data_IF_110394878350
#
_entry.id   IF_110394878350
#
_cell.length_a   1.000
_cell.length_b   1.000
_cell.length_c   1.000
_cell.angle_alpha   90.00
_cell.angle_beta   90.00
_cell.angle_gamma   90.00
#
_symmetry.space_group_name_H-M   'P 1'
#
loop_
_entity.id
_entity.type
_entity.pdbx_description
1 polymer ?
#
# COMPACT_ATOMS: atom_id res chain seq x y z
N UNK A 1 -5.82 -27.14 4.89
CA UNK A 1 -5.07 -28.14 3.72
C UNK A 1 -3.89 -26.77 3.36
N UNK A 2 -4.39 -25.64 3.65
CA UNK A 2 -2.97 -24.62 3.35
C UNK A 2 -2.37 -24.10 4.78
N UNK A 3 -2.75 -25.41 5.59
CA UNK A 3 -1.61 -25.02 6.67
C UNK A 3 -0.07 -24.02 6.84
N UNK A 4 0.37 -24.42 5.59
CA UNK A 4 2.12 -24.33 5.25
C UNK A 4 1.99 -23.45 3.80
N UNK A 5 1.14 -22.54 4.26
CA UNK A 5 1.11 -21.60 2.65
C UNK A 5 -0.08 -22.47 1.30
N UNK A 6 0.35 -21.68 0.24
CA UNK A 6 -0.58 -21.98 -0.36
C UNK A 6 -0.01 -22.18 -2.14
N UNK A 7 0.36 -20.84 -2.76
CA UNK A 7 1.43 -20.76 -3.83
C UNK A 7 3.06 -21.12 -2.69
N UNK A 8 3.21 -20.95 -1.77
CA UNK A 8 4.30 -21.28 -0.87
C UNK A 8 4.57 -22.04 0.09
N UNK A 9 3.85 -23.45 -0.80
CA UNK A 9 3.89 -24.65 0.34
C UNK A 9 4.79 -25.89 -0.07
N UNK A 10 5.05 -26.20 0.85
CA UNK A 10 6.30 -26.98 0.75
C UNK A 10 6.05 -28.40 -0.33
N UNK A 11 4.67 -28.27 -0.13
CA UNK A 11 4.15 -29.91 -0.89
C UNK A 11 3.05 -29.35 -1.93
N UNK A 12 4.01 -29.83 -3.66
CA UNK A 12 3.58 -29.52 -4.95
C UNK A 12 2.28 -29.83 -5.31
N UNK A 13 1.88 -30.85 -4.70
CA UNK A 13 0.09 -31.16 -4.38
C UNK A 13 -0.98 -30.11 -3.85
N UNK A 14 -0.98 -29.41 -3.00
CA UNK A 14 -1.22 -28.28 -2.39
C UNK A 14 -1.31 -27.01 -2.77
N UNK A 15 0.30 -26.98 -3.65
CA UNK A 15 0.67 -25.71 -5.06
C UNK A 15 -0.40 -25.97 -6.13
N UNK A 16 -0.74 -26.84 -6.10
CA UNK A 16 -1.97 -27.50 -7.39
C UNK A 16 -3.03 -27.10 -7.32
N UNK A 17 -3.62 -27.64 -5.69
CA UNK A 17 -4.61 -27.34 -5.27
C UNK A 17 -4.85 -25.94 -5.27
N UNK A 18 -4.33 -25.07 -5.25
CA UNK A 18 -4.35 -23.47 -4.80
C UNK A 18 -4.20 -22.99 -5.83
N UNK A 19 -3.79 -23.28 -7.41
CA UNK A 19 -3.90 -23.10 -8.47
C UNK A 19 -5.11 -22.81 -9.33
N UNK A 20 -5.64 -24.46 -9.18
CA UNK A 20 -6.90 -24.70 -9.47
C UNK A 20 -8.25 -23.71 -8.52
N UNK A 21 -8.03 -23.44 -7.02
CA UNK A 21 -8.82 -22.59 -6.80
C UNK A 21 -8.69 -21.03 -7.69
N UNK A 22 -7.38 -20.23 -7.95
CA UNK A 22 -7.77 -19.33 -8.24
C UNK A 22 -8.00 -19.22 -9.75
N UNK A 23 -7.43 -20.31 -10.65
CA UNK A 23 -8.17 -20.58 -11.83
C UNK A 23 -9.57 -20.27 -12.21
N UNK A 24 -9.57 -21.05 -10.86
CA UNK A 24 -11.78 -21.14 -10.73
C UNK A 24 -11.63 -19.56 -10.51
N UNK A 25 -11.51 -18.78 -9.31
CA UNK A 25 -11.46 -17.32 -9.15
C UNK A 25 -11.44 -16.26 -10.04
N UNK A 26 -10.69 -16.46 -10.84
CA UNK A 26 -10.04 -15.67 -12.46
C UNK A 26 -11.62 -15.98 -13.17
N UNK A 27 -12.12 -17.12 -13.15
CA UNK A 27 -13.32 -17.53 -14.57
C UNK A 27 -14.29 -17.13 -13.83
N UNK A 28 -14.93 -17.35 -12.44
CA UNK A 28 -15.92 -16.28 -11.41
C UNK A 28 -15.66 -14.59 -11.67
N UNK A 29 -14.56 -14.18 -11.97
CA UNK A 29 -14.40 -12.49 -11.37
C UNK A 29 -14.46 -12.05 -12.81
N UNK A 30 -14.17 -12.71 -13.89
CA UNK A 30 -14.34 -12.53 -15.15
C UNK A 30 -15.94 -12.70 -15.53
N UNK A 31 -17.09 -13.47 -15.51
CA UNK A 31 -18.20 -13.80 -15.39
C UNK A 31 -19.26 -13.52 -14.26
N UNK A 32 -18.46 -12.49 -13.16
CA UNK A 32 -19.44 -11.42 -12.70
C UNK A 32 -18.59 -10.13 -12.94
N UNK A 33 -17.79 -9.75 -14.25
CA UNK A 33 -17.77 -8.46 -14.94
C UNK A 33 -16.24 -7.58 -13.37
N UNK A 34 -15.77 -8.75 -12.66
CA UNK A 34 -14.99 -7.64 -11.66
C UNK A 34 -14.15 -6.48 -12.28
N UNK A 35 -13.93 -5.67 -11.68
CA UNK A 35 -12.76 -4.95 -12.01
C UNK A 35 -11.46 -5.20 -11.76
N UNK A 36 -11.15 -5.84 -10.95
CA UNK A 36 -9.92 -6.25 -9.86
C UNK A 36 -10.25 -7.87 -9.85
N UNK A 37 -9.18 -8.62 -9.31
CA UNK A 37 -8.72 -9.47 -8.90
C UNK A 37 -7.71 -9.56 -7.27
N UNK A 38 -7.85 -9.98 -6.02
CA UNK A 38 -7.16 -9.86 -5.48
C UNK A 38 -6.08 -11.27 -4.52
N UNK A 39 -4.97 -11.03 -4.79
CA UNK A 39 -4.05 -11.73 -3.88
C UNK A 39 -3.63 -11.34 -2.32
N UNK A 40 -4.31 -11.81 -1.50
CA UNK A 40 -4.12 -11.83 0.01
C UNK A 40 -3.13 -12.89 1.03
N UNK A 41 -2.07 -12.89 0.87
CA UNK A 41 -0.84 -13.65 1.38
C UNK A 41 -1.17 -14.66 2.28
N UNK A 42 -2.46 -14.82 3.07
CA UNK A 42 -3.02 -15.42 4.36
C UNK A 42 -1.86 -16.39 4.72
N UNK A 43 -1.20 -17.29 3.97
CA UNK A 43 -0.63 -18.08 4.78
C UNK A 43 1.07 -18.18 3.91
N UNK A 44 1.10 -17.21 3.03
CA UNK A 44 2.04 -17.56 2.26
C UNK A 44 3.25 -16.44 3.19
N UNK A 45 4.18 -17.44 3.49
CA UNK A 45 5.02 -17.11 4.84
C UNK A 45 5.44 -18.05 5.86
N UNK A 46 5.64 -18.14 6.83
CA UNK A 46 6.31 -18.78 7.83
C UNK A 46 6.33 -18.85 9.16
N UNK A 47 6.08 -19.76 9.97
CA UNK A 47 6.20 -19.88 11.30
C UNK A 47 7.71 -19.78 11.63
N UNK A 48 8.45 -20.57 10.88
CA UNK A 48 9.62 -20.65 11.60
C UNK A 48 11.02 -20.85 10.46
N UNK A 49 12.31 -19.92 10.51
CA UNK A 49 12.68 -19.69 9.14
C UNK A 49 13.57 -21.38 9.06
N UNK A 50 13.28 -22.01 10.50
CA UNK A 50 14.45 -22.97 10.33
C UNK A 50 13.85 -24.60 9.47
N UNK A 51 12.64 -24.59 9.24
CA UNK A 51 11.88 -25.56 8.21
C UNK A 51 11.80 -24.79 6.85
N UNK A 52 12.18 -23.54 6.46
CA UNK A 52 11.36 -22.74 5.52
C UNK A 52 12.88 -22.71 4.52
N UNK A 53 12.28 -23.12 3.40
CA UNK A 53 13.40 -22.61 2.19
C UNK A 53 12.95 -21.11 1.47
N UNK A 54 13.24 -19.74 2.01
CA UNK A 54 12.50 -18.88 1.89
C UNK A 54 12.63 -18.31 0.37
N UNK A 55 13.60 -18.69 -0.50
CA UNK A 55 13.73 -18.54 -2.30
C UNK A 55 13.68 -19.49 -2.58
N UNK A 56 13.31 -20.36 -1.98
CA UNK A 56 12.40 -21.85 -3.12
C UNK A 56 10.87 -20.72 -2.88
N UNK A 57 10.43 -20.49 -1.59
CA UNK A 57 9.03 -20.11 -1.45
C UNK A 57 8.92 -19.27 -2.27
N UNK A 58 9.47 -18.10 -2.32
CA UNK A 58 8.98 -16.81 -3.47
C UNK A 58 9.37 -17.09 -4.45
N UNK A 59 10.68 -18.29 -5.30
CA UNK A 59 10.20 -18.54 -6.64
C UNK A 59 8.89 -19.19 -7.01
N UNK A 60 8.25 -20.41 -5.89
CA UNK A 60 7.21 -20.73 -6.53
C UNK A 60 6.30 -19.43 -6.59
N UNK A 61 5.82 -18.70 -5.37
CA UNK A 61 5.31 -17.43 -5.54
C UNK A 61 5.22 -16.78 -6.72
N UNK A 62 6.19 -16.61 -7.23
CA UNK A 62 6.61 -15.82 -8.71
C UNK A 62 5.92 -16.35 -9.30
N UNK A 63 5.92 -17.62 -9.72
CA UNK A 63 5.60 -18.39 -10.38
C UNK A 63 4.22 -18.84 -10.52
N UNK A 64 3.51 -19.21 -9.32
CA UNK A 64 1.96 -19.11 -9.35
C UNK A 64 1.26 -17.41 -9.96
N UNK A 65 1.76 -16.33 -9.39
CA UNK A 65 1.39 -14.79 -9.90
C UNK A 65 1.74 -15.33 -11.48
N UNK A 66 2.58 -15.74 -11.83
CA UNK A 66 2.89 -15.53 -13.45
C UNK A 66 1.97 -16.19 -14.29
N UNK A 67 1.73 -17.31 -13.66
CA UNK A 67 0.29 -18.44 -13.83
C UNK A 67 -0.75 -17.86 -13.86
N UNK A 68 -1.11 -17.11 -13.20
CA UNK A 68 -2.10 -16.24 -12.66
C UNK A 68 -2.47 -15.36 -13.99
N UNK A 69 -1.05 -14.38 -13.65
CA UNK A 69 -1.51 -13.34 -15.24
C UNK A 69 -1.88 -13.93 -16.20
N UNK A 70 -0.83 -14.72 -16.91
CA UNK A 70 -0.82 -15.43 -18.10
C UNK A 70 -2.69 -16.27 -18.24
N UNK A 71 -3.20 -16.79 -17.15
CA UNK A 71 -4.44 -17.29 -17.13
C UNK A 71 -5.24 -16.27 -17.29
N UNK A 72 -5.67 -14.93 -16.60
CA UNK A 72 -6.08 -13.71 -16.57
C UNK A 72 -6.02 -13.39 -18.61
N UNK A 73 -4.98 -13.33 -18.78
CA UNK A 73 -4.60 -13.14 -20.25
C UNK A 73 -5.79 -14.14 -21.35
N UNK A 74 -4.87 -15.35 -20.89
CA UNK A 74 -6.08 -16.57 -21.90
C UNK A 74 -7.51 -16.56 -22.07
N UNK A 75 -8.06 -16.13 -20.67
CA UNK A 75 -9.43 -15.78 -20.88
C UNK A 75 -9.72 -14.84 -21.05
N UNK A 76 -9.07 -13.35 -21.66
CA UNK A 76 -9.91 -12.11 -21.57
C UNK A 76 -9.94 -11.94 -20.36
N UNK A 77 -9.52 -11.77 -19.06
CA UNK A 77 -10.26 -11.00 -18.21
C UNK A 77 -9.34 -9.98 -18.16
N UNK A 78 -9.76 -8.45 -17.69
CA UNK A 78 -9.39 -7.23 -17.61
C UNK A 78 -9.16 -6.74 -17.14
N UNK A 79 -9.43 -7.22 -15.91
CA UNK A 79 -9.50 -6.76 -14.56
C UNK A 79 -8.42 -6.53 -13.69
N UNK A 80 -7.95 -5.06 -12.38
CA UNK A 80 -6.48 -5.53 -12.40
C UNK A 80 -6.08 -6.76 -11.30
N UNK A 81 -5.00 -7.24 -11.38
CA UNK A 81 -4.56 -7.91 -10.35
C UNK A 81 -3.99 -7.49 -9.25
N UNK A 82 -4.62 -7.13 -8.03
CA UNK A 82 -3.44 -7.15 -6.60
C UNK A 82 -3.02 -7.93 -5.43
N UNK A 83 -1.95 -7.44 -5.14
CA UNK A 83 -0.93 -7.68 -4.45
C UNK A 83 -2.03 -6.95 -2.57
N UNK A 84 -1.96 -7.54 -1.73
CA UNK A 84 -2.63 -6.79 -0.66
C UNK A 84 -1.65 -7.23 0.60
N UNK A 85 -0.61 -5.92 0.95
CA UNK A 85 0.94 -6.53 1.96
C UNK A 85 -0.38 -6.81 3.15
N UNK A 86 0.52 -7.68 4.01
CA UNK A 86 0.70 -7.68 5.18
C UNK A 86 1.55 -8.22 6.19
N UNK A 87 2.10 -8.40 7.42
CA UNK A 87 3.56 -8.39 7.69
C UNK A 87 3.20 -9.38 8.31
N UNK A 88 2.57 -10.10 9.14
CA UNK A 88 2.09 -11.17 10.20
C UNK A 88 0.65 -11.58 10.42
N UNK A 89 0.11 -12.59 10.86
CA UNK A 89 -0.62 -12.47 11.23
C UNK A 89 -1.68 -13.66 10.09
N UNK A 90 -2.05 -14.85 9.79
CA UNK A 90 -2.22 -15.78 11.04
C UNK A 90 -0.04 -16.45 11.07
N UNK A 91 0.70 -16.01 10.51
CA UNK A 91 1.65 -16.21 10.67
C UNK A 91 2.99 -15.71 11.59
N UNK A 92 4.03 -16.10 11.33
CA UNK A 92 5.17 -15.02 12.23
C UNK A 92 5.27 -13.97 11.26
N UNK A 93 5.71 -14.41 10.04
CA UNK A 93 6.02 -13.36 8.82
C UNK A 93 5.47 -14.02 7.14
N UNK A 94 5.07 -13.11 7.34
CA UNK A 94 4.29 -13.05 5.58
C UNK A 94 5.35 -11.86 4.90
N UNK A 95 5.50 -13.08 3.24
CA UNK A 95 6.30 -12.60 2.50
C UNK A 95 5.86 -10.91 1.89
N UNK A 96 4.86 -10.86 1.82
CA UNK A 96 4.20 -9.91 1.01
C UNK A 96 3.81 -8.61 2.20
N UNK A 97 5.22 -8.42 2.97
CA UNK A 97 5.26 -8.24 4.11
C UNK A 97 4.63 -6.33 4.17
N UNK A 98 4.76 -5.23 3.32
CA UNK A 98 4.47 -4.41 2.97
C UNK A 98 4.99 -3.28 1.91
N UNK A 99 4.23 -2.15 1.92
CA UNK A 99 3.91 -2.02 -0.18
C UNK A 99 5.32 -2.20 -0.47
N UNK A 100 6.30 -1.43 0.34
CA UNK A 100 8.16 -1.31 -0.50
C UNK A 100 8.52 -2.93 -0.97
N UNK A 101 7.95 -4.07 0.21
CA UNK A 101 9.15 -5.20 -0.12
C UNK A 101 7.97 -5.85 -1.28
N UNK A 102 6.44 -5.73 -1.30
CA UNK A 102 5.89 -5.94 -2.52
C UNK A 102 6.60 -5.57 -3.78
N UNK A 103 6.81 -4.43 -3.63
CA UNK A 103 6.99 -3.69 -4.99
C UNK A 103 8.14 -4.14 -5.58
N UNK A 104 9.37 -4.05 -4.29
CA UNK A 104 10.57 -5.06 -4.80
C UNK A 104 10.46 -6.32 -5.23
N UNK A 105 9.69 -7.26 -4.88
CA UNK A 105 9.32 -8.30 -5.06
C UNK A 105 8.88 -8.69 -6.70
N UNK A 106 7.77 -7.63 -6.92
CA UNK A 106 7.77 -7.57 -8.14
C UNK A 106 8.18 -7.14 -9.53
N UNK A 107 9.05 -6.32 -9.05
CA UNK A 107 10.31 -5.46 -10.21
C UNK A 107 11.09 -6.40 -9.88
N UNK A 108 11.73 -7.24 -9.08
CA UNK A 108 13.02 -8.74 -9.29
C UNK A 108 12.26 -10.01 -9.94
N UNK A 109 10.87 -10.13 -9.86
CA UNK A 109 10.27 -11.25 -10.62
C UNK A 109 9.83 -10.75 -12.07
N UNK A 110 9.84 -9.62 -12.79
CA UNK A 110 9.04 -9.05 -13.21
C UNK A 110 7.63 -8.94 -13.79
N UNK A 111 6.91 -8.72 -13.04
CA UNK A 111 5.52 -8.79 -12.40
C UNK A 111 4.80 -7.59 -11.81
N UNK A 112 6.00 -6.34 -12.19
CA UNK A 112 5.04 -4.79 -11.73
C UNK A 112 4.21 -4.26 -12.77
N UNK A 113 4.10 -5.21 -13.96
CA UNK A 113 3.69 -4.71 -15.16
C UNK A 113 2.02 -5.28 -15.26
N UNK A 114 2.32 -6.60 -14.73
CA UNK A 114 0.64 -7.09 -14.39
C UNK A 114 -0.15 -7.14 -13.06
N UNK A 115 0.42 -6.37 -12.13
CA UNK A 115 0.18 -6.17 -10.82
C UNK A 115 0.31 -4.61 -10.01
N UNK A 116 -0.86 -4.20 -9.77
CA UNK A 116 -0.71 -3.35 -8.38
C UNK A 116 -1.24 -3.80 -6.71
N UNK A 117 -1.06 -2.96 -5.86
CA UNK A 117 -1.28 -3.03 -4.52
C UNK A 117 -2.71 -2.46 -4.09
N UNK A 118 -3.61 -3.74 -2.87
CA UNK A 118 -4.51 -3.52 -2.55
C UNK A 118 -3.70 -2.75 -1.34
N UNK A 119 -3.84 -1.70 -0.68
CA UNK A 119 -3.43 -1.57 0.67
C UNK A 119 -4.57 -1.26 1.83
N UNK A 120 -4.36 -1.75 2.48
CA UNK A 120 -5.05 -1.96 3.99
C UNK A 120 -4.14 -1.28 5.14
N UNK A 121 -4.60 -0.28 5.79
CA UNK A 121 -4.43 0.87 6.78
C UNK A 121 -4.05 -0.14 8.02
N UNK A 122 -4.69 -1.20 8.51
CA UNK A 122 -4.58 -1.83 9.58
C UNK A 122 -3.31 -2.73 9.33
N UNK A 123 -2.83 -3.68 8.25
CA UNK A 123 -2.33 -3.92 7.60
C UNK A 123 -0.69 -3.36 7.67
N UNK A 124 -0.57 -2.34 7.51
CA UNK A 124 0.13 -1.01 7.27
C UNK A 124 0.51 -0.70 8.58
N UNK A 125 -0.38 -0.69 9.77
CA UNK A 125 0.28 0.03 10.78
C UNK A 125 0.66 -1.21 11.44
N UNK A 126 -0.03 -2.31 11.64
CA UNK A 126 0.86 -3.91 11.94
C UNK A 126 2.13 -4.10 11.80
N UNK A 127 2.37 -3.44 10.18
CA UNK A 127 3.94 -3.58 9.78
C UNK A 127 5.13 -2.06 10.68
N UNK A 128 4.29 -1.80 11.55
CA UNK A 128 4.93 -0.64 12.35
C UNK A 128 5.34 0.70 11.39
N UNK A 129 4.42 0.76 10.39
CA UNK A 129 4.39 1.82 9.26
C UNK A 129 3.30 3.04 9.93
N UNK A 130 3.39 4.35 9.38
CA UNK A 130 2.41 5.50 9.67
C UNK A 130 0.99 5.02 9.11
N UNK A 131 -0.03 4.79 9.43
CA UNK A 131 -1.24 4.97 8.92
C UNK A 131 -1.75 4.79 7.28
N UNK A 132 -0.96 6.11 6.58
CA UNK A 132 -1.07 6.31 5.33
C UNK A 132 0.12 5.82 4.65
N UNK A 133 1.33 5.77 5.12
CA UNK A 133 2.79 5.09 4.46
C UNK A 133 2.45 4.47 3.30
N UNK A 134 1.64 3.33 4.10
CA UNK A 134 1.96 2.01 2.27
C UNK A 134 1.33 2.45 1.06
N UNK A 135 0.39 3.81 1.28
CA UNK A 135 -0.63 4.64 0.23
C UNK A 135 0.31 5.05 0.11
N UNK A 136 1.18 6.26 0.77
CA UNK A 136 1.70 7.02 -0.03
C UNK A 136 2.98 6.73 -1.04
N UNK A 137 3.32 5.52 -0.69
CA UNK A 137 4.93 4.75 -0.78
C UNK A 137 4.31 4.02 -2.50
N UNK A 138 2.97 3.57 -2.14
CA UNK A 138 2.31 2.30 -3.33
C UNK A 138 2.05 3.88 -4.49
N UNK A 139 1.48 5.08 -4.27
CA UNK A 139 1.04 6.24 -5.01
C UNK A 139 2.56 6.81 -5.72
N UNK A 140 3.35 7.03 -4.81
CA UNK A 140 4.42 7.49 -5.42
C UNK A 140 5.47 6.67 -6.64
N UNK A 141 5.15 5.35 -6.43
CA UNK A 141 5.70 3.93 -7.36
C UNK A 141 4.83 3.82 -8.83
N UNK A 142 3.58 4.26 -8.67
CA UNK A 142 2.63 4.43 -9.57
C UNK A 142 1.73 2.77 -9.54
N UNK A 143 2.27 2.23 -8.00
CA UNK A 143 1.61 1.02 -7.91
C UNK A 143 0.13 0.80 -6.81
N UNK A 144 -0.57 1.85 -6.77
CA UNK A 144 -1.37 2.19 -5.49
C UNK A 144 -2.79 1.79 -6.73
N UNK A 145 -3.52 0.28 -5.96
CA UNK A 145 -4.47 -0.29 -7.62
C UNK A 145 -5.98 0.13 -6.69
N UNK A 146 -6.46 -0.08 -5.22
CA UNK A 146 -7.04 -0.11 -4.37
C UNK A 146 -6.82 0.08 -3.01
N UNK A 147 -7.89 0.29 -1.95
CA UNK A 147 -7.77 0.39 -0.76
C UNK A 147 -8.72 0.06 0.11
N UNK A 148 -8.23 -1.52 1.32
CA UNK A 148 -9.34 -1.72 2.31
C UNK A 148 -9.19 -1.30 3.36
N UNK A 149 -10.16 -0.02 3.13
CA UNK A 149 -10.44 0.63 4.32
C UNK A 149 -11.18 0.54 5.64
N UNK A 150 -9.87 0.14 6.93
CA UNK A 150 -10.29 0.20 8.01
C UNK A 150 -9.19 0.61 8.77
N UNK A 151 -9.42 0.44 10.53
CA UNK A 151 -8.37 0.93 11.04
C UNK A 151 -7.74 -0.33 11.91
N UNK A 152 -6.66 0.02 12.21
CA UNK A 152 -6.20 -0.76 13.77
C UNK A 152 -6.13 -0.27 14.53
N UNK A 153 -5.97 -0.83 15.95
CA UNK A 153 -5.40 -0.05 17.21
C UNK A 153 -4.02 -0.12 17.58
N UNK A 154 -3.45 0.81 18.10
CA UNK A 154 -2.26 1.28 18.34
C UNK A 154 -1.42 0.38 19.24
N UNK A 155 -2.47 -0.28 20.40
CA UNK A 155 -1.92 -0.26 21.78
C UNK A 155 -2.05 -2.34 21.71
N UNK A 156 -2.71 -2.44 20.40
CA UNK A 156 -3.02 -4.44 20.36
C UNK A 156 -2.60 -4.51 18.70
N UNK A 157 -1.47 -5.83 18.98
CA UNK A 157 -0.57 -5.86 17.92
C UNK A 157 -0.80 -6.59 17.41
N UNK A 158 -2.59 -6.92 16.71
CA UNK A 158 -3.05 -8.26 16.05
C UNK A 158 -3.95 -7.01 14.85
N UNK A 159 -4.82 -7.83 13.92
CA UNK A 159 -5.67 -6.84 13.40
C UNK A 159 -7.23 -7.02 13.51
N UNK A 160 -7.20 -5.87 13.56
CA UNK A 160 -9.03 -5.36 14.66
C UNK A 160 -10.02 -5.46 13.70
N UNK A 161 -9.64 -4.99 12.23
CA UNK A 161 -10.21 -4.68 11.24
C UNK A 161 -11.55 -3.54 11.67
N UNK A 162 -11.23 -2.44 12.21
CA UNK A 162 -11.93 -1.54 12.69
C UNK A 162 -12.58 -0.90 11.90
N UNK A 163 -14.15 -0.44 11.67
CA UNK A 163 -14.13 1.18 10.88
C UNK A 163 -13.71 2.00 11.01
N UNK A 164 -13.07 2.63 10.06
CA UNK A 164 -12.52 3.88 10.02
C UNK A 164 -13.01 5.38 10.43
N UNK A 165 -12.82 5.81 11.40
CA UNK A 165 -13.94 6.73 12.11
C UNK A 165 -12.83 8.04 12.35
N UNK A 166 -11.39 7.95 12.27
CA UNK A 166 -10.59 9.19 12.01
C UNK A 166 -10.58 9.93 11.31
N UNK A 167 -10.99 11.17 11.21
CA UNK A 167 -11.10 12.26 9.92
C UNK A 167 -9.72 12.59 9.37
N UNK A 168 -8.63 12.94 10.25
CA UNK A 168 -7.53 12.82 9.90
C UNK A 168 -6.81 12.23 9.45
N UNK A 169 -6.65 10.62 9.44
CA UNK A 169 -6.31 9.72 8.58
C UNK A 169 -7.32 9.83 7.21
N UNK A 170 -8.64 9.31 7.41
CA UNK A 170 -9.07 9.81 5.69
C UNK A 170 -9.02 10.97 5.25
N UNK A 171 -8.80 12.11 5.71
CA UNK A 171 -7.92 12.96 5.07
C UNK A 171 -6.55 12.85 4.47
N UNK A 172 -5.63 11.95 4.59
CA UNK A 172 -4.41 11.68 4.34
C UNK A 172 -4.36 10.68 3.57
N UNK A 173 -5.29 9.85 3.27
CA UNK A 173 -5.67 9.16 2.36
C UNK A 173 -6.07 9.61 1.33
N UNK A 174 -7.38 10.23 1.16
CA UNK A 174 -7.81 11.21 0.08
C UNK A 174 -6.78 11.51 -0.48
N UNK A 175 -6.23 12.80 0.45
CA UNK A 175 -5.18 13.61 -0.20
C UNK A 175 -3.95 12.57 -1.16
N UNK A 176 -3.87 11.68 -1.15
CA UNK A 176 -2.62 10.63 -2.29
C UNK A 176 -3.79 10.50 -3.05
N UNK A 177 -4.76 9.72 -2.86
CA UNK A 177 -5.81 9.23 -4.04
C UNK A 177 -6.10 10.52 -4.96
N UNK A 178 -6.56 11.85 -4.33
CA UNK A 178 -6.55 12.52 -5.44
C UNK A 178 -5.16 13.26 -5.98
N UNK A 179 -4.16 13.07 -5.13
CA UNK A 179 -2.88 13.34 -5.61
C UNK A 179 -2.50 12.63 -7.03
N UNK A 180 -2.82 11.37 -6.60
CA UNK A 180 -2.19 10.29 -8.45
C UNK A 180 -2.91 10.14 -9.17
N UNK A 181 -4.68 10.88 -9.00
CA UNK A 181 -5.72 10.85 -9.74
C UNK A 181 -6.70 10.39 -10.15
N UNK A 182 -7.29 9.34 -8.49
CA UNK A 182 -8.07 9.12 -8.35
C UNK A 182 -7.81 7.13 -7.82
N UNK A 183 -8.36 6.47 -7.56
CA UNK A 183 -8.57 4.98 -7.88
C UNK A 183 -8.85 3.70 -8.88
N UNK A 184 -9.03 4.27 -10.07
CA UNK A 184 -10.23 3.67 -10.56
C UNK A 184 -9.40 2.65 -11.24
N UNK A 185 -9.31 1.34 -11.71
CA UNK A 185 -10.51 0.89 -11.36
C UNK A 185 -10.98 0.04 -9.91
N UNK A 186 -9.89 0.67 -8.82
CA UNK A 186 -10.34 0.15 -7.68
C UNK A 186 -11.21 1.16 -7.07
N UNK A 187 -11.33 0.81 -5.64
CA UNK A 187 -12.05 1.74 -5.08
C UNK A 187 -11.60 1.42 -3.13
N UNK A 188 -12.53 2.16 -2.55
CA UNK A 188 -12.53 1.78 -1.35
C UNK A 188 -13.58 1.17 -0.33
N UNK A 189 -12.71 -0.13 -0.68
CA UNK A 189 -13.25 -1.68 -0.08
C UNK A 189 -13.75 -0.95 1.82
N UNK A 190 -14.90 -1.73 2.14
CA UNK A 190 -14.75 -1.65 3.98
C UNK A 190 -14.55 -3.28 4.11
N UNK A 191 -13.32 -3.85 4.22
CA UNK A 191 -12.15 -4.79 4.68
C UNK A 191 -12.93 -4.63 6.61
N UNK A 192 -13.75 -4.48 6.80
CA UNK A 192 -14.14 -3.66 8.22
C UNK A 192 -15.04 -5.10 8.73
N UNK A 193 -14.98 -5.30 10.62
CA UNK A 193 -16.05 -5.83 11.25
C UNK A 193 -16.75 -4.98 12.02
N UNK A 194 -18.06 -4.89 12.00
CA UNK A 194 -18.23 -4.86 13.96
C UNK A 194 -17.70 -5.35 15.01
N UNK A 195 -17.91 -4.93 16.09
CA UNK A 195 -17.24 -5.32 17.29
C UNK A 195 -17.81 -6.72 17.53
N UNK A 196 -17.49 -7.45 18.36
CA UNK A 196 -18.14 -8.93 18.59
C UNK A 196 -19.23 -8.59 19.92
N UNK A 197 -19.41 -7.31 20.67
CA UNK A 197 -20.22 -7.09 21.39
C UNK A 197 -21.55 -6.32 20.87
N UNK A 198 -21.12 -5.49 19.70
CA UNK A 198 -22.03 -4.78 18.36
C UNK A 198 -23.07 -5.92 17.96
N UNK A 199 -23.63 -6.43 18.33
CA UNK A 199 -24.78 -7.83 18.22
C UNK A 199 -26.01 -7.17 17.87
N UNK A 200 -26.49 -6.43 17.40
CA UNK A 200 -27.57 -5.67 17.04
C UNK A 200 -27.11 -5.40 15.58
N UNK A 201 -28.30 -5.71 14.62
CA UNK A 201 -28.43 -5.38 13.50
C UNK A 201 -28.26 -3.90 12.80
N UNK A 202 -28.45 -2.90 13.55
CA UNK A 202 -28.45 -1.63 13.24
C UNK A 202 -26.82 -1.39 13.38
N UNK A 203 -26.03 -1.83 14.44
CA UNK A 203 -24.56 -1.41 14.53
C UNK A 203 -23.84 -1.59 13.02
N UNK A 204 -24.13 -2.87 12.29
CA UNK A 204 -23.40 -2.82 10.71
C UNK A 204 -24.36 -1.37 9.91
N UNK A 205 -24.92 -0.76 10.14
CA UNK A 205 -25.43 0.15 9.38
C UNK A 205 -24.93 1.41 9.97
N UNK A 206 -24.24 1.68 11.51
CA UNK A 206 -24.02 2.99 12.23
C UNK A 206 -22.53 2.45 11.64
N UNK A 207 -22.09 1.52 11.85
CA UNK A 207 -20.27 1.69 11.41
C UNK A 207 -20.16 1.66 9.46
N UNK A 208 -21.00 1.31 9.14
CA UNK A 208 -20.84 1.75 7.51
C UNK A 208 -20.76 3.22 7.48
N UNK A 209 -22.00 3.87 7.79
CA UNK A 209 -22.27 5.09 8.09
C UNK A 209 -21.58 5.96 7.99
N UNK A 210 -21.13 5.43 9.08
CA UNK A 210 -20.08 6.45 10.01
C UNK A 210 -18.58 6.66 9.39
N UNK A 211 -18.22 5.09 8.74
CA UNK A 211 -17.07 5.27 7.98
C UNK A 211 -16.82 5.49 6.76
N UNK A 212 -18.38 5.74 6.08
CA UNK A 212 -18.86 6.17 4.26
C UNK A 212 -18.56 7.79 5.21
N UNK A 213 -19.60 8.35 5.87
CA UNK A 213 -19.53 9.62 5.85
C UNK A 213 -17.56 10.58 6.44
N UNK A 214 -17.27 9.17 7.05
CA UNK A 214 -15.03 10.16 7.24
C UNK A 214 -14.89 10.13 6.36
N UNK A 215 -14.46 9.04 5.44
CA UNK A 215 -14.20 8.92 3.91
C UNK A 215 -14.73 10.38 3.30
N UNK A 216 -15.71 10.67 3.43
CA UNK A 216 -16.43 11.42 2.12
C UNK A 216 -15.72 13.20 2.84
N UNK A 217 -15.92 13.03 4.11
CA UNK A 217 -15.47 14.14 4.61
C UNK A 217 -14.12 14.13 4.27
N UNK A 218 -13.23 13.30 4.46
CA UNK A 218 -12.14 13.36 4.38
C UNK A 218 -11.35 13.95 2.58
N UNK A 219 -12.32 13.28 2.13
CA UNK A 219 -11.77 13.68 0.42
C UNK A 219 -12.50 15.08 0.49
N UNK A 220 -13.44 15.98 1.22
CA UNK A 220 -13.39 17.08 1.01
C UNK A 220 -12.54 18.10 1.54
N UNK A 221 -11.61 17.90 2.47
CA UNK A 221 -10.49 17.89 3.67
C UNK A 221 -9.47 18.01 2.36
N UNK A 222 -9.51 17.10 1.77
CA UNK A 222 -8.38 16.84 0.84
C UNK A 222 -8.37 17.71 -0.27
N UNK A 223 -9.17 17.76 -1.03
CA UNK A 223 -9.74 18.74 -2.08
C UNK A 223 -9.70 20.09 -1.76
N UNK A 224 -9.97 20.45 -0.65
CA UNK A 224 -9.36 22.24 0.01
C UNK A 224 -7.93 22.23 -0.36
N UNK A 225 -6.95 20.86 0.78
CA UNK A 225 -6.17 21.17 0.77
C UNK A 225 -5.21 21.69 -0.52
N UNK A 226 -5.61 20.54 -1.48
CA UNK A 226 -5.04 20.98 -2.81
C UNK A 226 -5.22 21.95 -3.50
N UNK A 227 -6.72 22.19 -3.78
CA UNK A 227 -7.25 24.08 -4.28
C UNK A 227 -6.71 24.90 -3.87
N UNK A 228 -5.80 25.39 -2.39
CA UNK A 228 -5.69 26.60 -1.81
C UNK A 228 -4.25 26.00 -2.03
N UNK A 229 -3.45 24.87 -2.28
CA UNK A 229 -1.52 24.56 -2.69
C UNK A 229 -0.77 25.22 -1.51
N UNK A 230 -1.32 25.52 -0.18
CA UNK A 230 -0.53 26.18 0.63
C UNK A 230 0.82 25.18 0.82
N UNK A 231 0.10 23.44 1.81
CA UNK A 231 1.19 22.63 1.71
C UNK A 231 1.72 22.46 0.42
N UNK A 232 1.54 22.34 -0.66
CA UNK A 232 2.32 21.86 -1.78
C UNK A 232 3.72 22.67 -2.35
N UNK A 233 3.24 23.86 -1.75
CA UNK A 233 4.07 25.08 -2.38
C UNK A 233 4.97 25.34 -1.26
N UNK A 234 5.07 25.13 0.11
CA UNK A 234 5.90 25.20 1.16
C UNK A 234 6.97 24.06 0.93
N UNK A 235 5.75 22.54 0.62
CA UNK A 235 7.22 21.61 0.53
C UNK A 235 7.70 21.65 -1.24
N UNK A 236 7.29 22.15 -2.14
CA UNK A 236 7.81 22.80 -3.46
C UNK A 236 9.17 23.76 -3.01
N UNK A 237 8.59 24.73 -2.27
CA UNK A 237 10.00 25.21 -1.46
C UNK A 237 11.02 25.00 -0.83
N UNK A 238 10.99 23.93 -0.14
CA UNK A 238 11.53 22.82 0.70
C UNK A 238 12.35 22.34 -0.15
N UNK A 239 12.04 21.91 -1.26
CA UNK A 239 13.60 21.34 -2.16
C UNK A 239 13.88 21.95 -3.52
N UNK A 240 13.50 23.78 -3.63
CA UNK A 240 13.64 24.41 -4.63
C UNK A 240 15.23 24.04 -4.77
N UNK A 241 16.24 23.84 -4.17
CA UNK A 241 17.58 24.02 -4.20
C UNK A 241 17.78 22.53 -5.55
N UNK A 242 17.08 21.90 -5.53
CA UNK A 242 16.83 20.93 -6.58
C UNK A 242 16.47 21.03 -7.78
N UNK A 243 16.33 22.23 -7.65
CA UNK A 243 15.55 22.90 -9.85
C UNK A 243 16.99 23.30 -10.49
N UNK A 244 18.09 23.63 -9.71
CA UNK A 244 19.08 24.18 -10.57
C UNK A 244 20.08 24.20 -9.76
N UNK A 245 21.40 24.67 -10.67
CA UNK A 245 22.59 24.58 -10.84
C UNK A 245 23.19 23.10 -10.03
N UNK A 246 23.93 22.84 -8.88
CA UNK A 246 24.70 21.71 -8.64
C UNK A 246 23.44 20.93 -8.17
N UNK A 247 22.22 21.34 -7.42
CA UNK A 247 20.96 20.10 -7.15
C UNK A 247 20.55 19.80 -8.32
N UNK A 248 20.36 20.56 -9.16
CA UNK A 248 19.74 20.02 -10.47
C UNK A 248 20.83 18.93 -11.43
N UNK A 249 22.09 19.16 -11.13
CA UNK A 249 22.77 18.03 -11.62
C UNK A 249 22.64 16.59 -10.62
N UNK A 250 22.87 16.69 -9.36
CA UNK A 250 22.75 16.06 -8.20
C UNK A 250 21.41 15.05 -9.03
N UNK A 251 20.09 15.71 -9.64
CA UNK A 251 18.79 15.26 -9.47
C UNK A 251 18.81 14.17 -11.10
N UNK A 252 19.82 14.72 -11.98
CA UNK A 252 19.79 14.38 -13.31
C UNK A 252 20.89 13.48 -13.67
N UNK A 253 21.42 12.66 -12.56
CA UNK A 253 22.72 12.25 -12.36
C UNK A 253 23.89 12.59 -13.21
N UNK A 254 23.82 13.81 -13.27
CA UNK A 254 25.50 14.46 -13.93
C UNK A 254 26.31 15.24 -13.19
N UNK A 255 26.66 14.81 -12.32
CA UNK A 255 27.67 15.03 -11.02
C UNK A 255 28.40 13.98 -10.59
N UNK A 256 29.82 13.96 -9.78
CA UNK A 256 30.22 13.20 -9.01
C UNK A 256 30.60 13.38 -7.94
N UNK A 257 31.29 12.47 -6.82
CA UNK A 257 31.66 12.88 -6.02
C UNK A 257 32.78 13.92 -5.82
N UNK A 258 33.15 14.00 -6.67
CA UNK A 258 34.67 14.97 -6.70
C UNK A 258 34.17 16.02 -7.09
N UNK A 259 33.44 16.53 -8.15
CA UNK A 259 32.90 17.86 -8.20
C UNK A 259 31.89 18.15 -7.01
N UNK A 260 31.29 17.64 -6.49
CA UNK A 260 30.51 17.64 -5.21
C UNK A 260 31.37 18.12 -3.84
N UNK A 261 32.61 17.35 -3.92
CA UNK A 261 33.91 17.79 -2.85
C UNK A 261 33.96 18.94 -3.37
N UNK A 262 34.52 19.14 -4.68
CA UNK A 262 35.43 20.65 -5.31
C UNK A 262 34.11 21.87 -4.83
N UNK A 263 32.49 21.54 -5.17
CA UNK A 263 31.90 22.44 -4.74
C UNK A 263 31.64 22.78 -3.50
N UNK A 264 32.23 21.63 -2.49
CA UNK A 264 31.77 21.95 -1.47
C UNK A 264 33.42 22.52 -0.53
N UNK A 265 34.22 22.70 -1.48
CA UNK A 265 35.38 23.17 -0.75
C UNK A 265 35.67 24.74 -1.23
N UNK A 266 34.97 25.33 -2.23
CA UNK A 266 34.93 26.35 -3.21
C UNK A 266 33.65 26.81 -2.24
N UNK A 267 33.12 26.32 -1.51
CA UNK A 267 31.32 27.20 -1.26
C UNK A 267 31.44 27.04 0.40
N UNK A 268 31.99 26.18 1.32
CA UNK A 268 32.26 25.91 2.70
C UNK A 268 31.27 25.58 2.79
N UNK A 269 31.39 25.20 4.36
CA UNK A 269 30.19 24.15 4.71
C UNK A 269 28.66 24.89 5.05
N UNK A 270 27.24 24.13 4.71
CA UNK A 270 25.88 25.04 4.73
C UNK A 270 26.31 25.64 6.09
N UNK A 271 25.61 27.27 6.41
CA UNK A 271 25.40 28.07 7.38
C UNK A 271 23.85 27.98 7.92
N UNK A 272 23.50 27.50 6.75
CA UNK A 272 21.85 28.24 6.83
C UNK A 272 21.27 27.24 6.88
N UNK A 273 21.14 25.87 7.85
CA UNK A 273 19.96 25.04 7.49
C UNK A 273 18.65 25.40 8.27
N UNK A 274 17.54 25.10 7.08
CA UNK A 274 16.27 25.15 7.04
C UNK A 274 15.15 24.09 8.10
N UNK A 275 14.54 24.61 8.71
CA UNK A 275 14.12 24.30 9.53
C UNK A 275 13.09 23.34 9.07
N UNK A 276 12.75 22.01 9.79
CA UNK A 276 11.81 21.29 8.54
C UNK A 276 10.47 21.91 9.42
N UNK A 277 9.66 22.33 10.22
CA UNK A 277 8.77 23.29 10.84
C UNK A 277 7.44 22.08 10.66
N UNK A 278 7.62 20.81 11.28
CA UNK A 278 6.94 19.79 11.20
C UNK A 278 5.69 19.99 12.19
N UNK A 279 5.62 20.81 13.07
CA UNK A 279 4.55 20.82 13.96
C UNK A 279 3.80 21.90 13.13
N UNK A 280 4.17 22.97 12.25
CA UNK A 280 3.39 24.02 11.23
C UNK A 280 2.36 22.96 10.21
N UNK A 281 3.34 21.82 9.90
CA UNK A 281 2.68 21.02 8.72
C UNK A 281 1.25 20.59 9.79
N UNK A 282 1.91 20.10 10.55
CA UNK A 282 0.65 19.71 11.54
C UNK A 282 -0.62 19.90 11.68
N UNK A 283 -0.29 21.18 12.40
CA UNK A 283 -1.34 22.17 12.78
C UNK A 283 -2.20 22.42 11.50
N UNK A 284 -1.66 22.87 10.60
CA UNK A 284 -1.92 23.28 9.30
C UNK A 284 -3.33 22.35 8.52
N UNK A 285 -2.60 21.04 8.93
CA UNK A 285 -3.64 19.38 8.68
C UNK A 285 -4.73 19.43 9.27
N UNK A 286 -4.84 19.93 10.76
CA UNK A 286 -5.92 20.32 11.54
C UNK A 286 -6.42 21.50 11.73
N UNK A 287 -5.93 22.32 10.57
CA UNK A 287 -7.17 23.44 10.51
C UNK A 287 -8.10 23.16 9.25
N UNK A 288 -7.29 22.08 8.28
CA UNK A 288 -8.62 21.22 7.53
C UNK A 288 -9.47 20.25 8.10
N UNK A 289 -9.17 19.85 8.71
CA UNK A 289 -10.39 18.81 9.41
C UNK A 289 -11.24 19.88 10.00
#
# INVERSE_FOLDING_TARGET
RYMNGAGSNPDAHIFAMAAAQVKKGLEVAKKMGAQNFVFWGGREGYHTILNTNVLTELNNLASFFRMAAEYKKKIGFTGTLLIEPKPKEPSKHQYDYDAMTVIGFLKHYGLDKDYKLNIEPNHTTLAGHGYEHDIVMSSAFGMLGSIDSNTGSPDLGWDTDQFPMDIKNTTMVMKTVLEQGGLSPGGLNFDCKVRRESTELRDMFISHIGAMDSFARGLLNAERILKEGVIAKQVKERYSSYESGIGKKITDGQTSFEELEKYILDNGSPTNVASGRQEHYESMLNHYV
#
